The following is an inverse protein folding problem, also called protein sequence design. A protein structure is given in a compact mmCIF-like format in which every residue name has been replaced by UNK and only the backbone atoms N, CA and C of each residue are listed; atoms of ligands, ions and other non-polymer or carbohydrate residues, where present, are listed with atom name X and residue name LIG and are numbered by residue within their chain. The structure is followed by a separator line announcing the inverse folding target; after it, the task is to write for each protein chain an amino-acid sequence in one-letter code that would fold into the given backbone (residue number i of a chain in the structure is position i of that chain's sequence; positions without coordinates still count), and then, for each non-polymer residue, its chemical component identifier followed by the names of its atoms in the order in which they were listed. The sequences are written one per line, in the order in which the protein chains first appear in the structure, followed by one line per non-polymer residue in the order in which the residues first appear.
data_IF_483978983200
#
_entry.id   IF_483978983200
#
_cell.length_a   1.000
_cell.length_b   1.000
_cell.length_c   1.000
_cell.angle_alpha   90.00
_cell.angle_beta   90.00
_cell.angle_gamma   90.00
#
_symmetry.space_group_name_H-M   'P 1'
#
loop_
_entity.id
_entity.type
_entity.pdbx_description
1 polymer ?
#
# COMPACT_ATOMS: atom_id res chain seq x y z
N UNK A 1 -2.87 9.25 -4.03
CA UNK A 1 -1.96 8.23 -3.98
C UNK A 1 -1.66 8.11 -5.47
N UNK A 2 0.19 8.63 -5.48
CA UNK A 2 0.71 8.11 -7.18
C UNK A 2 2.16 7.03 -6.60
N UNK A 3 1.93 6.05 -7.90
CA UNK A 3 3.16 5.34 -8.27
C UNK A 3 3.91 5.58 -7.63
N UNK A 4 4.54 6.83 -8.24
CA UNK A 4 5.84 7.59 -7.49
C UNK A 4 6.29 7.93 -6.36
N UNK A 5 5.34 8.42 -5.62
CA UNK A 5 5.23 8.56 -3.93
C UNK A 5 5.51 7.02 -3.42
N UNK A 6 4.52 6.36 -3.77
CA UNK A 6 4.43 4.84 -3.04
C UNK A 6 5.95 4.10 -3.23
N UNK A 7 6.29 4.13 -4.70
CA UNK A 7 7.79 3.62 -4.37
C UNK A 7 9.02 4.33 -3.64
N UNK A 8 8.87 5.55 -3.22
CA UNK A 8 9.89 6.11 -2.67
C UNK A 8 9.14 6.01 -1.32
N UNK A 9 8.30 6.00 -0.48
CA UNK A 9 8.35 5.19 0.73
C UNK A 9 8.72 3.54 0.96
N UNK A 10 9.39 4.12 2.25
CA UNK A 10 9.89 2.29 3.24
C UNK A 10 8.83 1.71 3.14
N UNK A 11 9.14 0.28 3.36
CA UNK A 11 8.03 -0.82 3.66
C UNK A 11 7.00 -0.78 4.63
N UNK A 12 7.68 0.06 5.41
CA UNK A 12 7.12 0.21 7.02
C UNK A 12 5.73 0.94 6.95
N UNK A 13 6.38 2.28 6.35
CA UNK A 13 5.11 3.08 5.85
C UNK A 13 4.48 2.83 5.15
N UNK A 14 4.42 1.86 3.85
CA UNK A 14 3.38 1.38 3.09
C UNK A 14 2.10 0.23 3.80
N UNK A 15 2.79 -0.29 5.10
CA UNK A 15 2.36 -1.62 5.52
C UNK A 15 1.76 -0.45 6.47
N UNK A 16 1.68 0.34 7.32
CA UNK A 16 0.83 1.58 8.14
C UNK A 16 0.07 1.61 7.08
N UNK A 17 0.17 2.63 6.18
CA UNK A 17 -0.85 3.14 5.47
C UNK A 17 -2.24 2.14 4.75
N UNK A 18 -1.39 0.38 4.38
CA UNK A 18 -2.41 -0.47 4.45
C UNK A 18 -3.50 -0.73 5.27
N UNK A 19 -2.60 -0.67 6.49
CA UNK A 19 -3.75 -0.76 7.91
C UNK A 19 -4.48 0.27 7.93
N UNK A 20 -4.79 1.44 7.64
CA UNK A 20 -5.17 2.85 7.40
C UNK A 20 -6.23 2.72 6.41
N UNK A 21 -6.24 1.73 5.60
CA UNK A 21 -6.90 1.61 4.37
C UNK A 21 -7.51 0.40 4.47
N UNK A 22 -7.57 -0.54 5.47
CA UNK A 22 -8.19 -2.00 5.55
C UNK A 22 -7.93 -2.80 4.56
N UNK A 23 -6.46 -2.83 4.07
CA UNK A 23 -6.17 -3.43 3.70
C UNK A 23 -5.86 -5.07 4.09
N UNK A 24 -6.44 -5.83 3.71
CA UNK A 24 -5.93 -7.15 4.53
C UNK A 24 -4.74 -7.63 3.55
N UNK A 25 -4.11 -8.83 4.77
CA UNK A 25 -2.84 -9.47 4.07
C UNK A 25 -1.40 -8.98 4.15
N UNK A 26 -1.63 -7.36 4.17
CA UNK A 26 -0.95 -6.64 3.61
C UNK A 26 0.69 -6.80 4.55
N UNK A 27 1.06 -7.53 5.43
CA UNK A 27 2.39 -7.53 6.18
C UNK A 27 3.01 -8.74 5.37
N UNK A 28 2.22 -9.89 5.04
CA UNK A 28 3.42 -10.50 3.73
C UNK A 28 3.09 -10.27 2.35
N UNK A 29 2.43 -8.92 1.89
CA UNK A 29 2.95 -8.55 0.64
C UNK A 29 4.30 -8.25 0.36
N UNK A 30 4.83 -8.64 -0.70
CA UNK A 30 6.26 -7.83 -1.30
C UNK A 30 5.71 -6.29 -1.49
N UNK A 31 6.83 -5.53 -1.54
CA UNK A 31 6.95 -3.96 -1.96
C UNK A 31 5.44 -3.91 -2.93
N UNK A 32 5.69 -4.32 -3.92
CA UNK A 32 4.90 -3.83 -5.42
C UNK A 32 3.61 -4.26 -4.92
N UNK A 33 3.10 -5.89 -4.78
CA UNK A 33 2.04 -6.06 -4.15
C UNK A 33 1.51 -5.31 -3.10
N UNK A 34 2.14 -4.42 -2.51
CA UNK A 34 1.71 -3.59 -1.60
C UNK A 34 1.37 -2.66 -1.57
N UNK A 35 2.14 -1.99 -2.67
CA UNK A 35 1.71 -0.59 -3.77
C UNK A 35 0.64 -0.97 -4.50
N UNK A 36 0.25 -1.70 -5.51
CA UNK A 36 -0.67 -2.27 -5.75
C UNK A 36 -2.02 -2.47 -5.28
N UNK A 37 -1.86 -2.54 -3.78
CA UNK A 37 -3.12 -3.07 -3.18
C UNK A 37 -3.67 -1.62 -2.62
N UNK A 38 -2.82 -0.75 -2.51
CA UNK A 38 -2.77 0.53 -1.80
C UNK A 38 -3.06 1.62 -2.93
N UNK A 39 -3.04 1.09 -4.13
CA UNK A 39 -3.27 2.03 -5.32
C UNK A 39 -5.13 2.01 -5.42
N UNK A 40 -5.21 0.61 -4.94
CA UNK A 40 -7.04 -0.27 -5.43
C UNK A 40 -7.93 0.24 -4.46
N UNK A 41 -6.73 0.04 -3.50
CA UNK A 41 -8.00 0.94 -2.28
C UNK A 41 -7.90 1.51 -1.78
N UNK A 42 -7.10 2.80 -2.40
CA UNK A 42 -7.59 4.51 -2.89
C UNK A 42 -8.38 4.67 -3.62
N UNK A 43 -8.53 4.07 -4.93
CA UNK A 43 -9.59 4.15 -6.02
C UNK A 43 -10.72 3.33 -6.03
N UNK A 44 -10.94 2.42 -5.17
CA UNK A 44 -12.13 1.44 -4.88
C UNK A 44 -13.05 2.26 -3.17
N UNK A 45 -13.00 3.80 -3.77
CA UNK A 45 -13.45 4.84 -2.34
C UNK A 45 -14.53 5.53 -3.45
#
# INVERSE_FOLDING_TARGET
MNLKELKEKKINELTQLAKELNVEGAAGMRKQELIFALLQAHTEK
#
